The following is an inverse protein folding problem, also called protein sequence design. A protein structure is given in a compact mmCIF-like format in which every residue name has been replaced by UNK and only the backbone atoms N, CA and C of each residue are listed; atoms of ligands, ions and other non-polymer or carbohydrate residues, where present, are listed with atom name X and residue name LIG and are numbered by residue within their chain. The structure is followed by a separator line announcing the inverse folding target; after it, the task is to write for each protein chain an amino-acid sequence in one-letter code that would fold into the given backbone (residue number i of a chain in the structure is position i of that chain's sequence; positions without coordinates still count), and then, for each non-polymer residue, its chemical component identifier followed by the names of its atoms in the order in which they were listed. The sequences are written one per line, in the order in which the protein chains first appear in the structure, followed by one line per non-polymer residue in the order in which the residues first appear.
data_IF_682442178396
#
_entry.id   IF_682442178396
#
_cell.length_a   1.000
_cell.length_b   1.000
_cell.length_c   1.000
_cell.angle_alpha   90.00
_cell.angle_beta   90.00
_cell.angle_gamma   90.00
#
_symmetry.space_group_name_H-M   'P 1'
#
loop_
_entity.id
_entity.type
_entity.pdbx_description
1 polymer ?
#
# COMPACT_ATOMS: atom_id res chain seq x y z
N UNK A 1 -14.11 23.79 -2.81
CA UNK A 1 -12.81 23.78 -3.32
C UNK A 1 -11.89 22.71 -3.77
N UNK A 2 -11.76 22.21 -4.99
CA UNK A 2 -10.73 21.46 -5.34
C UNK A 2 -9.55 21.10 -4.76
N UNK A 3 -9.06 20.18 -3.73
CA UNK A 3 -7.89 19.72 -3.56
C UNK A 3 -6.97 19.34 -4.83
N UNK A 4 -6.18 20.30 -5.36
CA UNK A 4 -5.86 19.65 -6.72
C UNK A 4 -4.27 18.89 -6.36
N UNK A 5 -4.17 17.88 -5.68
CA UNK A 5 -2.77 16.99 -5.46
C UNK A 5 -2.77 15.97 -6.35
N UNK A 6 -4.23 15.50 -6.45
CA UNK A 6 -4.59 14.34 -7.42
C UNK A 6 -4.16 14.96 -8.80
N UNK A 7 -4.14 13.76 -9.92
CA UNK A 7 -3.40 12.46 -9.31
C UNK A 7 -2.36 12.34 -9.15
N UNK A 8 -1.50 11.79 -8.38
CA UNK A 8 -0.14 11.28 -7.49
C UNK A 8 0.64 9.92 -8.52
N UNK A 9 2.00 10.46 -8.76
CA UNK A 9 2.53 9.51 -9.54
C UNK A 9 4.17 9.22 -9.10
N UNK A 10 4.32 8.18 -8.67
CA UNK A 10 5.24 7.59 -7.51
C UNK A 10 6.13 6.39 -8.34
N UNK A 11 7.11 6.93 -8.31
CA UNK A 11 8.42 5.29 -9.52
C UNK A 11 9.50 5.61 -9.25
N UNK A 12 9.83 4.21 -8.68
CA UNK A 12 11.10 3.76 -8.26
C UNK A 12 12.16 3.34 -9.34
N UNK A 13 12.79 2.27 -9.42
CA UNK A 13 13.23 1.15 -10.17
C UNK A 13 12.34 0.03 -10.22
N UNK A 14 12.33 -0.58 -8.86
CA UNK A 14 11.14 -1.68 -8.95
C UNK A 14 9.74 -1.22 -8.79
N UNK A 15 9.78 0.04 -7.84
CA UNK A 15 7.94 -0.18 -7.31
C UNK A 15 7.50 1.10 -8.34
N UNK A 16 6.19 1.13 -8.57
CA UNK A 16 5.51 2.31 -9.56
C UNK A 16 4.10 2.18 -8.62
N UNK A 17 3.90 2.97 -8.24
CA UNK A 17 2.16 3.97 -7.88
C UNK A 17 1.74 4.74 -8.11
N UNK A 18 0.45 4.71 -8.31
CA UNK A 18 -0.47 5.83 -9.28
C UNK A 18 -1.57 5.86 -8.21
N UNK A 19 -1.47 7.67 -7.73
CA UNK A 19 -2.91 7.47 -7.08
C UNK A 19 -3.98 8.51 -8.01
N UNK A 20 -4.72 8.01 -8.08
CA UNK A 20 -5.89 8.80 -9.31
C UNK A 20 -6.76 9.35 -8.25
N UNK A 21 -7.33 10.74 -9.13
CA UNK A 21 -8.14 11.33 -8.43
C UNK A 21 -9.28 11.02 -7.83
N UNK A 22 -10.28 11.18 -6.67
CA UNK A 22 -11.15 11.12 -6.05
C UNK A 22 -12.05 10.38 -6.41
N UNK A 23 -13.46 9.30 -6.44
CA UNK A 23 -14.35 9.03 -6.97
C UNK A 23 -15.43 10.01 -6.88
N UNK A 24 -15.77 11.18 -7.27
CA UNK A 24 -16.73 12.09 -7.33
C UNK A 24 -18.37 10.81 -8.32
N UNK A 25 -19.61 11.65 -6.88
CA UNK A 25 -20.83 11.65 -7.21
C UNK A 25 -20.94 12.51 -8.61
N UNK A 26 -22.79 12.38 -9.43
CA UNK A 26 -22.50 14.10 -10.16
C UNK A 26 -22.58 15.53 -9.39
N UNK A 27 -22.85 15.66 -8.11
CA UNK A 27 -22.95 16.47 -7.39
C UNK A 27 -21.37 17.16 -7.20
N UNK A 28 -20.75 16.35 -7.33
CA UNK A 28 -18.61 16.72 -7.25
C UNK A 28 -18.25 16.41 -5.47
N UNK A 29 -19.01 15.48 -5.14
CA UNK A 29 -19.03 15.20 -3.60
C UNK A 29 -18.31 13.62 -3.90
N UNK A 30 -17.56 13.02 -2.67
CA UNK A 30 -16.83 11.83 -2.32
C UNK A 30 -17.95 10.71 -2.63
N UNK A 31 -17.78 10.07 -3.14
CA UNK A 31 -18.40 8.32 -3.33
C UNK A 31 -18.17 7.23 -2.05
N UNK A 32 -17.21 7.12 -1.77
CA UNK A 32 -16.25 6.75 -0.67
C UNK A 32 -15.52 7.41 0.70
N UNK A 33 -15.68 7.92 1.58
CA UNK A 33 -14.94 8.36 2.59
C UNK A 33 -13.79 7.59 3.17
N UNK A 34 -13.88 6.23 2.90
CA UNK A 34 -12.82 5.19 3.25
C UNK A 34 -12.05 4.86 2.65
N UNK A 35 -12.59 4.77 0.89
CA UNK A 35 -11.44 4.00 0.13
C UNK A 35 -11.28 5.53 -1.22
N UNK A 36 -11.29 6.58 -0.53
CA UNK A 36 -11.52 7.42 -1.69
C UNK A 36 -10.78 7.67 -2.93
N UNK A 37 -10.01 7.38 -3.28
CA UNK A 37 -8.46 7.12 -4.29
C UNK A 37 -8.54 6.07 -5.06
N UNK A 38 -8.52 5.60 -6.26
CA UNK A 38 -8.26 4.35 -6.95
C UNK A 38 -6.17 4.32 -6.77
N UNK A 39 -6.03 3.14 -6.59
CA UNK A 39 -4.43 2.96 -6.41
C UNK A 39 -4.07 2.32 -7.48
N UNK A 40 -3.34 2.19 -8.64
CA UNK A 40 -2.62 1.27 -9.63
C UNK A 40 -1.25 1.16 -8.64
N UNK A 41 -0.60 -0.09 -8.57
CA UNK A 41 0.38 -0.78 -7.53
C UNK A 41 0.91 -1.73 -8.66
N UNK A 42 2.14 -1.30 -8.92
CA UNK A 42 3.19 -2.09 -9.96
C UNK A 42 4.45 -2.50 -9.42
N UNK A 43 5.22 -3.78 -9.80
CA UNK A 43 6.57 -4.14 -9.16
C UNK A 43 6.91 -4.93 -10.52
N UNK A 44 8.14 -4.04 -10.73
CA UNK A 44 8.68 -4.56 -12.31
C UNK A 44 8.02 -4.56 -13.29
N UNK A 45 6.75 -3.41 -13.49
CA UNK A 45 5.60 -3.25 -14.28
C UNK A 45 5.16 -4.25 -14.50
N UNK A 46 4.90 -5.37 -13.74
CA UNK A 46 3.92 -5.95 -13.37
C UNK A 46 2.80 -5.55 -12.16
N UNK A 47 0.89 -5.61 -12.89
CA UNK A 47 0.13 -4.69 -12.32
C UNK A 47 0.25 -5.71 -10.80
N UNK A 48 -0.29 -5.29 -9.67
CA UNK A 48 -0.28 -6.04 -8.66
C UNK A 48 -1.61 -5.76 -7.76
N UNK A 49 -2.06 -4.97 -8.72
CA UNK A 49 -3.38 -4.00 -8.16
C UNK A 49 -4.40 -3.06 -9.54
N UNK A 50 -5.09 -3.30 -9.82
CA UNK A 50 -6.16 -2.46 -11.00
C UNK A 50 -7.30 -3.49 -11.07
N UNK A 51 -8.27 -2.18 -11.54
CA UNK A 51 -9.54 -2.96 -12.41
C UNK A 51 -9.67 -3.03 -13.99
N UNK A 52 -9.89 -3.73 -14.67
CA UNK A 52 -9.94 -3.46 -16.36
C UNK A 52 -11.30 -3.38 -15.98
N UNK A 53 -11.34 -1.75 -16.78
CA UNK A 53 -12.51 -1.19 -17.22
C UNK A 53 -12.47 -0.58 -18.91
N UNK A 54 -13.29 -1.59 -19.58
CA UNK A 54 -13.64 -1.26 -21.27
C UNK A 54 -11.72 -1.53 -22.06
N UNK A 55 -11.20 -2.62 -21.22
CA UNK A 55 -9.99 -2.72 -21.53
C UNK A 55 -8.39 -1.76 -21.40
N UNK A 56 -9.24 -0.85 -20.15
CA UNK A 56 -8.42 0.23 -19.57
C UNK A 56 -8.04 -0.19 -18.47
N UNK A 57 -6.94 -0.11 -17.60
CA UNK A 57 -6.35 -0.27 -16.47
C UNK A 57 -6.60 0.64 -15.75
N UNK A 58 -7.18 0.85 -14.51
CA UNK A 58 -7.30 1.61 -13.55
C UNK A 58 -7.22 1.27 -12.26
N UNK A 59 -7.26 2.26 -11.34
CA UNK A 59 -6.95 1.78 -9.74
C UNK A 59 -7.99 1.36 -9.15
N UNK A 60 -7.19 0.50 -7.84
CA UNK A 60 -8.74 -0.09 -7.16
C UNK A 60 -8.69 0.80 -6.21
N UNK A 61 -9.88 1.48 -5.67
CA UNK A 61 -10.44 1.91 -4.41
C UNK A 61 -9.54 1.63 -3.27
N UNK A 62 -8.81 2.49 -2.39
CA UNK A 62 -7.98 2.33 -1.68
C UNK A 62 -7.71 3.77 -0.56
N UNK A 63 -7.23 3.55 0.73
CA UNK A 63 -6.64 4.40 1.51
C UNK A 63 -4.94 4.55 1.09
N UNK A 64 -5.17 5.74 0.46
CA UNK A 64 -3.37 5.60 0.39
C UNK A 64 -2.29 5.48 1.53
N UNK A 65 -2.85 6.22 2.95
CA UNK A 65 -2.15 6.20 3.84
C UNK A 65 -1.92 4.36 4.74
N UNK A 66 -3.18 3.79 4.33
CA UNK A 66 -3.19 2.24 4.96
C UNK A 66 -1.81 1.66 4.25
N UNK A 67 -2.38 1.77 2.28
CA UNK A 67 -1.57 1.52 1.13
C UNK A 67 0.13 1.57 1.59
N UNK A 68 0.28 2.45 2.06
CA UNK A 68 2.22 3.38 2.47
C UNK A 68 2.19 2.37 4.04
N UNK A 69 1.61 2.89 4.66
CA UNK A 69 1.32 2.34 5.73
C UNK A 69 1.42 0.85 6.06
N UNK A 70 1.25 -0.09 5.18
CA UNK A 70 1.11 -1.58 4.77
C UNK A 70 2.52 -1.84 4.47
N UNK A 71 3.28 -1.35 3.44
CA UNK A 71 4.14 -1.26 2.85
C UNK A 71 5.17 -1.95 3.84
N UNK A 72 5.33 -0.50 5.12
CA UNK A 72 6.68 0.22 5.72
C UNK A 72 6.31 -1.18 6.75
N UNK A 73 5.07 -1.53 6.95
CA UNK A 73 4.72 -2.66 8.12
C UNK A 73 5.03 -3.89 7.52
N UNK A 74 4.95 -4.14 6.64
CA UNK A 74 5.75 -5.51 5.73
C UNK A 74 7.46 -5.85 5.92
N UNK A 75 7.89 -4.23 5.31
CA UNK A 75 9.46 -5.07 4.97
C UNK A 75 9.80 -4.46 6.40
N UNK A 76 8.94 -3.89 7.46
CA UNK A 76 9.91 -3.54 9.10
C UNK A 76 9.71 -5.23 9.85
N UNK A 77 8.67 -5.82 8.78
CA UNK A 77 8.76 -7.05 10.04
C UNK A 77 9.43 -8.32 9.21
N UNK A 78 9.84 -8.45 8.21
CA UNK A 78 10.65 -8.59 6.93
C UNK A 78 12.33 -8.65 7.28
N UNK A 79 12.49 -7.51 7.83
CA UNK A 79 13.54 -7.12 8.32
C UNK A 79 13.90 -7.70 10.22
N UNK A 80 12.97 -7.86 10.99
CA UNK A 80 12.88 -8.08 12.30
C UNK A 80 12.00 -8.58 12.97
N UNK A 81 11.88 -9.94 12.69
CA UNK A 81 10.72 -10.69 13.35
C UNK A 81 9.81 -10.49 14.54
N UNK A 82 10.50 -9.04 15.45
CA UNK A 82 9.94 -8.85 16.94
C UNK A 82 9.07 -7.89 16.39
N UNK A 83 9.22 -7.02 15.19
CA UNK A 83 8.24 -6.50 14.44
C UNK A 83 7.19 -7.14 13.76
N UNK A 84 6.71 -8.08 13.71
CA UNK A 84 6.00 -9.04 12.99
C UNK A 84 4.81 -9.17 13.66
N UNK A 85 3.63 -9.57 13.55
CA UNK A 85 2.46 -9.94 14.43
C UNK A 85 2.90 -11.37 15.06
N UNK A 86 2.18 -11.67 16.24
CA UNK A 86 2.48 -12.50 17.34
C UNK A 86 1.53 -13.63 16.18
N UNK A 87 2.64 -14.88 17.10
CA UNK A 87 2.64 -16.43 16.06
C UNK A 87 1.18 -16.77 16.00
N UNK A 88 0.12 -16.17 16.94
CA UNK A 88 -1.51 -16.92 16.61
C UNK A 88 -1.49 -16.05 15.21
N UNK A 89 -1.60 -14.76 15.16
CA UNK A 89 -2.06 -13.94 13.71
C UNK A 89 -1.41 -14.36 12.82
N UNK A 90 0.28 -15.23 12.94
CA UNK A 90 1.18 -16.19 11.47
C UNK A 90 -0.08 -17.07 10.96
N UNK A 91 -0.54 -17.72 12.31
CA UNK A 91 -1.13 -18.84 11.90
C UNK A 91 -2.25 -18.82 10.96
N UNK A 92 -3.02 -18.08 11.29
CA UNK A 92 -4.48 -17.21 10.50
C UNK A 92 -4.09 -16.82 9.72
N UNK A 93 -3.22 -16.09 9.27
CA UNK A 93 -2.39 -15.45 7.69
C UNK A 93 -2.16 -16.48 7.12
N UNK A 94 -1.54 -17.47 7.55
CA UNK A 94 -0.76 -19.13 7.16
C UNK A 94 -2.37 -19.78 6.32
N UNK A 95 -3.39 -19.70 7.33
CA UNK A 95 -4.23 -20.03 6.43
C UNK A 95 -5.46 -19.73 5.76
N UNK A 96 -5.18 -18.37 5.32
CA UNK A 96 -5.85 -17.45 4.68
C UNK A 96 -4.79 -17.40 3.08
N UNK A 97 -3.54 -17.62 3.49
CA UNK A 97 -2.99 -17.40 2.14
C UNK A 97 -2.98 -18.60 1.33
N UNK A 98 -2.91 -19.53 1.99
CA UNK A 98 -3.04 -21.38 1.80
C UNK A 98 -5.02 -21.13 1.09
N UNK A 99 -5.57 -20.77 1.59
CA UNK A 99 -6.94 -20.77 1.36
C UNK A 99 -7.22 -19.78 0.02
N UNK A 100 -6.34 -18.58 -0.24
CA UNK A 100 -6.03 -17.72 -1.30
C UNK A 100 -5.06 -18.33 -2.53
N UNK A 101 -4.55 -19.31 -2.01
CA UNK A 101 -4.03 -20.42 -3.36
C UNK A 101 -2.84 -19.99 -3.36
N UNK A 102 -1.88 -19.24 -2.19
CA UNK A 102 -0.24 -18.57 -1.77
C UNK A 102 0.32 -20.23 -1.56
N UNK A 103 1.29 -20.41 -2.12
CA UNK A 103 2.21 -21.64 -1.98
C UNK A 103 3.36 -20.79 -1.04
N UNK A 104 3.28 -20.69 0.15
CA UNK A 104 4.35 -20.10 1.18
C UNK A 104 4.79 -21.33 2.18
N UNK A 105 5.86 -21.60 2.37
CA UNK A 105 6.76 -22.45 3.47
C UNK A 105 6.39 -21.96 4.82
N UNK A 106 5.92 -23.20 5.18
CA UNK A 106 5.65 -23.19 6.98
C UNK A 106 6.41 -22.60 8.00
N UNK A 107 8.09 -22.34 7.35
CA UNK A 107 9.35 -21.56 7.93
C UNK A 107 9.74 -20.19 7.40
N UNK A 108 8.95 -19.53 6.32
CA UNK A 108 9.26 -18.63 5.82
C UNK A 108 8.78 -17.40 6.61
N UNK A 109 10.02 -16.73 6.70
CA UNK A 109 8.89 -14.95 7.38
C UNK A 109 8.15 -14.55 6.32
N UNK A 110 6.63 -14.27 6.71
CA UNK A 110 6.20 -13.34 5.57
C UNK A 110 4.84 -11.93 6.24
N UNK A 111 4.48 -11.74 5.66
CA UNK A 111 3.28 -10.39 6.32
C UNK A 111 2.64 -10.98 4.63
N UNK A 112 1.05 -10.64 5.98
CA UNK A 112 -0.32 -10.78 4.89
C UNK A 112 -0.91 -9.67 4.93
N UNK A 113 -1.60 -8.78 4.29
CA UNK A 113 -2.87 -7.64 4.06
C UNK A 113 -2.81 -7.16 3.27
N UNK A 114 -3.95 -6.80 2.98
CA UNK A 114 -4.89 -6.19 1.82
C UNK A 114 -4.63 -4.72 1.56
N UNK A 115 -3.32 -3.78 2.22
CA UNK A 115 -3.23 -2.68 1.78
C UNK A 115 -4.26 -1.24 1.62
N UNK A 116 -5.12 -2.01 2.09
CA UNK A 116 -5.84 -0.83 2.40
C UNK A 116 -6.86 -0.61 0.77
N UNK A 117 -6.45 -2.24 0.22
CA UNK A 117 -7.53 -1.93 -1.21
C UNK A 117 -8.53 -2.89 -1.05
N UNK A 118 -9.75 -2.52 -1.72
CA UNK A 118 -10.57 -3.40 -1.55
C UNK A 118 -10.12 -4.74 -2.88
N UNK A 119 -10.45 -5.83 -2.21
CA UNK A 119 -11.00 -7.03 -2.78
C UNK A 119 -9.25 -7.51 -3.20
N UNK A 120 -8.43 -6.78 -2.60
CA UNK A 120 -6.85 -7.27 -2.95
C UNK A 120 -6.31 -7.93 -1.54
N UNK A 121 -5.53 -9.04 -1.89
CA UNK A 121 -4.31 -9.49 -1.00
C UNK A 121 -2.90 -9.77 -1.16
N UNK A 122 -2.09 -9.01 -0.62
CA UNK A 122 -0.66 -9.68 -0.46
C UNK A 122 0.19 -10.22 0.72
N UNK A 123 0.99 -11.52 0.34
CA UNK A 123 1.25 -11.99 0.83
C UNK A 123 3.34 -11.66 0.47
N UNK A 124 3.90 -10.99 1.54
CA UNK A 124 5.36 -10.74 1.09
C UNK A 124 6.31 -12.08 2.18
N UNK A 125 7.03 -12.34 1.15
CA UNK A 125 7.53 -13.26 2.26
C UNK A 125 9.46 -13.04 1.62
N UNK A 126 9.88 -12.94 3.02
CA UNK A 126 11.23 -12.62 2.64
C UNK A 126 12.24 -14.19 2.59
N UNK A 127 12.70 -14.46 1.27
CA UNK A 127 13.99 -15.23 1.25
C UNK A 127 15.69 -15.03 0.91
N UNK A 128 15.92 -15.07 1.37
CA UNK A 128 17.46 -14.52 1.80
C UNK A 128 17.60 -12.94 1.22
N UNK A 129 17.92 -12.85 0.43
CA UNK A 129 17.96 -11.63 -0.37
C UNK A 129 16.99 -11.05 -1.17
N UNK A 130 15.83 -12.17 -1.23
CA UNK A 130 14.99 -12.00 -2.33
C UNK A 130 13.52 -11.46 -1.07
N UNK A 131 12.68 -10.61 -2.12
CA UNK A 131 11.44 -10.52 -1.70
C UNK A 131 10.70 -10.82 -2.63
N UNK A 132 9.92 -12.12 -1.91
CA UNK A 132 8.62 -12.47 -2.66
C UNK A 132 6.98 -11.75 -2.43
N UNK A 133 6.40 -11.75 -3.59
CA UNK A 133 5.49 -11.67 -3.56
C UNK A 133 4.22 -11.96 -4.02
N UNK A 134 3.15 -12.44 -3.61
CA UNK A 134 1.85 -13.04 -3.57
C UNK A 134 1.16 -12.05 -3.73
N UNK A 135 0.58 -11.77 -4.79
CA UNK A 135 -1.14 -11.04 -5.17
C UNK A 135 -2.08 -12.17 -5.67
N UNK A 136 -3.05 -11.12 -4.96
CA UNK A 136 -4.75 -11.76 -5.55
C UNK A 136 -5.49 -10.61 -5.92
N UNK A 137 -6.04 -10.59 -6.71
CA UNK A 137 -6.67 -9.25 -7.13
C UNK A 137 -8.29 -10.10 -7.35
N UNK A 138 -9.16 -10.05 -7.05
CA UNK A 138 -10.54 -10.46 -6.87
C UNK A 138 -11.17 -9.88 -8.35
N UNK A 139 -10.83 -9.12 -9.06
CA UNK A 139 -11.56 -7.90 -10.12
C UNK A 139 -10.64 -8.30 -11.86
N UNK A 140 -11.04 -9.32 -12.23
CA UNK A 140 -10.62 -9.84 -13.43
C UNK A 140 -10.00 -11.49 -13.83
N UNK A 141 -9.70 -11.49 -14.85
CA UNK A 141 -8.65 -13.06 -14.86
C UNK A 141 -7.27 -12.96 -14.86
N UNK A 142 -6.74 -14.13 -14.68
CA UNK A 142 -5.25 -13.72 -14.42
C UNK A 142 -5.07 -12.67 -12.74
N UNK A 143 -5.89 -13.31 -12.15
CA UNK A 143 -6.25 -12.45 -10.87
C UNK A 143 -5.16 -12.69 -9.73
N UNK A 144 -4.10 -13.51 -10.18
CA UNK A 144 -3.33 -13.93 -8.94
C UNK A 144 -1.91 -14.11 -9.52
N UNK A 145 -0.72 -14.14 -8.89
CA UNK A 145 0.64 -14.39 -9.53
C UNK A 145 1.33 -14.33 -8.42
N UNK A 146 3.03 -14.30 -9.02
CA UNK A 146 4.51 -14.02 -7.63
C UNK A 146 4.89 -13.34 -8.47
N UNK A 147 5.34 -12.07 -7.56
CA UNK A 147 6.61 -11.39 -8.20
C UNK A 147 7.97 -11.10 -7.40
N UNK A 148 9.39 -11.63 -7.86
CA UNK A 148 10.45 -11.72 -7.09
C UNK A 148 11.02 -10.32 -7.39
N UNK A 149 11.39 -10.21 -6.43
CA UNK A 149 12.74 -8.83 -6.56
C UNK A 149 13.94 -8.97 -5.37
N UNK A 150 15.33 -8.05 -5.45
CA UNK A 150 15.75 -7.70 -4.31
C UNK A 150 15.03 -6.93 -3.32
N UNK A 151 15.35 -7.86 -2.06
CA UNK A 151 14.75 -7.27 -1.26
C UNK A 151 15.02 -6.07 -0.84
N UNK A 152 16.23 -5.78 -0.72
CA UNK A 152 16.86 -4.35 0.09
C UNK A 152 16.45 -3.47 -0.97
N UNK A 153 16.79 -3.31 -2.31
CA UNK A 153 16.09 -2.46 -3.49
C UNK A 153 14.69 -2.17 -3.17
N UNK A 154 13.93 -3.23 -3.31
CA UNK A 154 12.30 -3.23 -3.47
C UNK A 154 12.34 -1.92 -1.98
N UNK A 155 13.08 -2.75 -0.81
CA UNK A 155 12.77 -1.47 0.34
C UNK A 155 13.66 -0.01 0.14
N UNK A 156 14.50 -0.10 -0.48
CA UNK A 156 14.92 1.53 -0.46
C UNK A 156 13.95 2.54 -1.21
N UNK A 157 13.24 1.60 -2.89
CA UNK A 157 12.68 2.28 -4.02
C UNK A 157 11.36 2.86 -2.68
N UNK A 158 10.67 1.52 -2.27
CA UNK A 158 9.65 1.38 -0.97
C UNK A 158 9.51 2.77 -0.28
N UNK A 159 10.75 3.21 0.82
CA UNK A 159 11.06 4.61 1.23
C UNK A 159 10.87 5.26 1.06
N UNK A 160 11.92 5.38 -0.40
CA UNK A 160 11.74 6.79 -1.19
C UNK A 160 10.64 7.68 -1.85
N UNK A 161 9.73 6.16 -2.24
CA UNK A 161 8.23 6.82 -2.74
C UNK A 161 7.52 7.04 -1.28
N UNK A 162 7.43 6.10 -0.39
CA UNK A 162 6.68 6.43 1.15
C UNK A 162 7.20 7.96 1.64
N UNK A 163 8.24 8.10 1.50
CA UNK A 163 8.73 9.87 2.57
C UNK A 163 7.91 10.69 1.02
N UNK A 164 8.16 10.48 0.04
CA UNK A 164 8.11 11.34 -1.19
C UNK A 164 6.47 11.60 -1.01
N UNK A 165 5.77 10.67 -0.87
CA UNK A 165 3.92 10.79 -0.49
C UNK A 165 3.77 11.14 1.23
N UNK A 166 4.39 10.90 2.11
CA UNK A 166 4.15 11.60 3.19
C UNK A 166 4.59 13.10 3.36
N UNK A 167 5.48 13.29 3.25
CA UNK A 167 6.01 15.09 2.63
C UNK A 167 4.61 15.89 1.88
N UNK A 168 4.23 15.15 0.89
CA UNK A 168 3.46 16.11 0.15
C UNK A 168 1.59 16.22 1.11
N UNK A 169 1.92 14.77 1.86
CA UNK A 169 0.42 14.86 2.61
C UNK A 169 0.98 15.72 3.52
N UNK A 170 1.64 15.99 4.44
CA UNK A 170 2.18 16.86 5.22
C UNK A 170 1.97 18.53 5.34
N UNK A 171 2.85 18.77 3.60
CA UNK A 171 2.00 19.98 2.84
C UNK A 171 0.94 20.32 2.86
N UNK A 172 0.12 19.48 2.35
CA UNK A 172 -1.18 19.45 1.71
C UNK A 172 -2.46 19.58 3.21
N UNK A 173 -2.09 19.15 3.99
CA UNK A 173 -2.76 18.44 5.34
C UNK A 173 -3.72 19.31 5.42
N UNK A 174 -3.58 20.67 5.89
CA UNK A 174 -4.62 21.44 6.06
C UNK A 174 -5.79 21.50 4.76
N UNK A 175 -5.39 21.41 3.79
CA UNK A 175 -6.13 21.83 2.29
C UNK A 175 -6.98 20.37 2.41
N UNK A 176 -6.79 19.18 2.39
CA UNK A 176 -6.82 17.97 2.13
C UNK A 176 -8.13 17.70 3.38
N UNK A 177 -7.82 18.41 4.72
CA UNK A 177 -8.65 18.11 6.09
C UNK A 177 -10.04 19.04 5.52
N UNK A 178 -9.63 20.32 4.82
CA UNK A 178 -10.68 21.04 4.57
C UNK A 178 -11.64 20.65 3.44
N UNK A 179 -11.09 19.99 2.30
CA UNK A 179 -11.69 19.57 1.12
C UNK A 179 -12.91 18.21 2.08
N UNK A 180 -12.11 17.19 2.66
CA UNK A 180 -12.93 15.73 3.40
C UNK A 180 -13.96 16.51 4.21
N UNK A 181 -14.30 17.52 4.75
CA UNK A 181 -15.04 18.24 5.44
C UNK A 181 -16.04 18.64 4.52
N UNK A 182 -15.46 19.60 3.70
CA UNK A 182 -16.54 20.09 2.38
C UNK A 182 -17.62 18.71 1.87
N UNK A 183 -17.00 18.08 1.85
CA UNK A 183 -17.33 16.43 1.36
C UNK A 183 -18.15 15.66 2.42
N UNK A 184 -18.55 15.90 3.64
CA UNK A 184 -18.93 15.66 5.06
C UNK A 184 -17.80 14.41 5.13
N UNK A 185 -17.05 14.25 4.78
CA UNK A 185 -16.11 12.74 5.05
C UNK A 185 -15.53 13.55 6.65
N UNK A 186 -15.28 12.19 7.46
CA UNK A 186 -14.59 12.73 8.70
C UNK A 186 -12.80 12.46 8.38
N UNK A 187 -11.75 13.20 8.50
CA UNK A 187 -10.62 13.50 8.04
C UNK A 187 -9.47 12.02 8.81
N UNK A 188 -10.13 11.61 9.94
CA UNK A 188 -9.69 10.82 10.57
C UNK A 188 -9.80 9.09 10.41
N UNK A 189 -10.97 9.10 9.24
CA UNK A 189 -10.94 8.09 8.79
C UNK A 189 -10.10 7.54 7.25
N UNK A 190 -9.18 8.66 6.95
CA UNK A 190 -8.23 8.72 5.81
C UNK A 190 -7.17 8.65 6.60
N UNK A 191 -6.96 8.60 7.79
CA UNK A 191 -5.53 8.65 8.19
C UNK A 191 -4.90 9.89 8.16
N UNK A 192 -5.40 11.18 7.14
CA UNK A 192 -4.83 12.13 6.76
C UNK A 192 -5.45 12.98 8.17
N UNK A 193 -4.09 12.52 8.81
CA UNK A 193 -4.02 13.31 10.59
C UNK A 193 -2.81 13.27 10.91
N UNK A 194 -1.81 14.16 11.71
CA UNK A 194 -0.67 14.46 11.29
C UNK A 194 -0.38 13.51 12.67
N UNK A 195 -0.94 12.89 13.88
CA UNK A 195 -0.63 11.57 14.38
C UNK A 195 0.17 10.12 13.08
N UNK A 196 -1.21 9.82 12.45
CA UNK A 196 -0.70 9.16 11.34
C UNK A 196 0.47 9.74 10.08
N UNK A 197 0.59 10.60 9.72
CA UNK A 197 1.78 11.70 9.14
C UNK A 197 2.85 11.26 10.07
N UNK A 198 3.33 11.23 11.41
CA UNK A 198 4.36 11.29 11.82
C UNK A 198 4.80 9.57 12.49
N UNK A 199 3.63 8.84 11.92
CA UNK A 199 3.84 7.69 12.49
C UNK A 199 4.92 7.15 10.97
N UNK A 200 4.35 7.44 9.87
CA UNK A 200 4.79 7.03 8.88
C UNK A 200 6.40 7.69 8.36
N UNK A 201 6.42 9.07 9.13
CA UNK A 201 7.56 9.30 9.29
C UNK A 201 9.09 8.90 9.91
N UNK A 202 7.93 8.10 11.31
CA UNK A 202 9.07 7.29 12.50
C UNK A 202 9.62 6.13 11.44
N UNK A 203 8.10 5.09 10.97
CA UNK A 203 8.70 3.92 10.05
C UNK A 203 9.63 4.10 9.12
N UNK A 204 9.43 4.97 8.21
CA UNK A 204 10.80 5.71 7.08
C UNK A 204 11.48 6.06 7.69
N UNK A 205 12.03 6.77 8.65
CA UNK A 205 13.19 7.01 9.44
C UNK A 205 14.49 5.84 10.46
N UNK A 206 13.26 4.79 11.38
CA UNK A 206 13.80 3.75 11.38
C UNK A 206 14.19 2.38 10.06
N UNK A 207 13.55 2.68 9.05
CA UNK A 207 13.71 1.59 8.22
C UNK A 207 14.85 2.02 7.47
N UNK A 208 15.13 3.25 7.19
CA UNK A 208 16.29 3.74 6.19
C UNK A 208 17.45 3.83 6.75
N UNK A 209 17.67 4.00 8.33
CA UNK A 209 18.57 3.45 9.45
C UNK A 209 19.03 1.74 9.31
N UNK A 210 18.27 1.04 9.68
CA UNK A 210 18.22 -0.27 8.95
C UNK A 210 18.68 -0.84 8.22
N UNK A 211 17.72 -0.27 6.83
CA UNK A 211 18.37 -0.62 5.42
C UNK A 211 19.84 -0.10 4.82
N UNK A 212 20.55 1.22 5.41
CA UNK A 212 21.64 1.21 5.25
C UNK A 212 22.55 0.69 5.68
N UNK A 213 22.56 0.08 6.85
CA UNK A 213 23.31 -1.10 7.52
C UNK A 213 23.50 -2.79 6.70
N UNK A 214 22.86 -2.59 5.97
CA UNK A 214 22.61 -3.97 5.09
C UNK A 214 23.34 -3.59 3.90
#
# INVERSE_FOLDING_TARGET
MTVNIFPLYFSGRMLRVMIEAPVLDEWGRLVDCIFPTPILFFVQGTPLSWAEINGELHGMDANPVDFFGGLLAAIACLLNEKECPQRELRKQWLKNALSLGFEVKKESCFYLTNLGIQYNWYLFERLGDKLRIHYHNDWGEGTKGVVEVPFVEFARDLINVAETFTMILDENLNAIRSYLLENRCDPSMFGFDEPNIKELFKHIKILKKTISGI
#
